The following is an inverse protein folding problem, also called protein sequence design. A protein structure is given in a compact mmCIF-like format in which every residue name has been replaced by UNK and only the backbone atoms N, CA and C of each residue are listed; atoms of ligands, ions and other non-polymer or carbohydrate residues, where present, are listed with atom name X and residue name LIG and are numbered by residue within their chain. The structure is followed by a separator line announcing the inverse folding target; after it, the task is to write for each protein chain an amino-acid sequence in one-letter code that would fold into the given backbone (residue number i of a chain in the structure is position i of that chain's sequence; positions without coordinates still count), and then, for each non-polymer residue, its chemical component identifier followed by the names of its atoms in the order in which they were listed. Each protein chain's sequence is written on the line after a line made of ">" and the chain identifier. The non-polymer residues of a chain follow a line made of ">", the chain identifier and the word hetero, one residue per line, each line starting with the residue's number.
data_IF_688503286127
#
_entry.id   IF_688503286127
#
_cell.length_a   1.000
_cell.length_b   1.000
_cell.length_c   1.000
_cell.angle_alpha   90.00
_cell.angle_beta   90.00
_cell.angle_gamma   90.00
#
_symmetry.space_group_name_H-M   'P 1'
#
loop_
_entity.id
_entity.type
_entity.pdbx_description
1 polymer ?
#
# COMPACT_ATOMS: atom_id res chain seq x y z
N UNK A 1 -3.48 33.88 0.58
CA UNK A 1 -3.53 31.72 0.74
C UNK A 1 -4.12 31.59 2.26
N UNK A 2 -5.21 31.20 2.51
CA UNK A 2 -6.29 30.51 3.79
C UNK A 2 -5.65 29.90 4.39
N UNK A 3 -4.92 30.18 5.54
CA UNK A 3 -4.39 29.36 6.51
C UNK A 3 -4.99 27.75 6.66
N UNK A 4 -3.93 26.76 6.19
CA UNK A 4 -4.34 25.63 6.75
C UNK A 4 -4.75 25.07 7.68
N UNK A 5 -5.90 25.11 8.35
CA UNK A 5 -5.97 24.72 9.53
C UNK A 5 -5.33 23.56 9.70
N UNK A 6 -3.90 23.14 10.78
CA UNK A 6 -3.66 21.91 10.74
C UNK A 6 -4.57 20.93 11.16
N UNK A 7 -4.57 19.60 11.22
CA UNK A 7 -5.70 18.77 11.54
C UNK A 7 -4.81 18.53 13.07
N UNK A 8 -6.13 18.45 14.13
CA UNK A 8 -6.00 18.41 15.43
C UNK A 8 -6.02 17.17 15.97
N UNK A 9 -5.94 17.21 17.30
CA UNK A 9 -5.88 15.36 17.79
C UNK A 9 -7.42 15.10 18.02
N UNK A 10 -8.06 15.95 18.08
CA UNK A 10 -9.95 16.51 18.20
C UNK A 10 -10.51 15.85 16.57
N UNK A 11 -9.98 16.39 15.81
CA UNK A 11 -10.09 16.26 14.92
C UNK A 11 -9.88 14.44 13.70
N UNK A 12 -8.82 13.93 14.51
CA UNK A 12 -8.11 12.46 14.41
C UNK A 12 -9.09 11.47 15.15
N UNK A 13 -9.35 12.02 16.25
CA UNK A 13 -10.79 11.32 16.72
C UNK A 13 -11.67 11.34 16.50
N UNK A 14 -12.37 12.24 15.76
CA UNK A 14 -13.67 12.35 15.38
C UNK A 14 -13.83 11.02 13.90
N UNK A 15 -12.54 11.50 13.49
CA UNK A 15 -12.28 10.60 11.88
C UNK A 15 -11.98 9.11 12.54
N UNK A 16 -11.94 8.98 13.88
CA UNK A 16 -11.73 7.48 13.28
C UNK A 16 -13.27 7.04 14.66
N UNK A 17 -13.76 7.67 15.23
CA UNK A 17 -14.83 7.62 15.33
C UNK A 17 -16.74 7.67 14.19
N UNK A 18 -15.97 8.01 13.54
CA UNK A 18 -16.63 8.06 12.09
C UNK A 18 -16.42 6.89 11.49
N UNK A 19 -15.26 6.99 11.40
CA UNK A 19 -14.69 5.33 10.75
C UNK A 19 -15.35 4.27 11.49
N UNK A 20 -15.37 4.20 12.13
CA UNK A 20 -15.87 3.29 12.82
C UNK A 20 -17.36 2.79 13.23
N UNK A 21 -18.51 4.00 12.87
CA UNK A 21 -19.64 4.20 12.26
C UNK A 21 -19.66 3.43 11.20
N UNK A 22 -19.18 3.86 10.00
CA UNK A 22 -19.24 3.17 8.98
C UNK A 22 -18.89 1.72 8.43
N UNK A 23 -17.99 0.99 9.40
CA UNK A 23 -17.74 0.05 9.67
C UNK A 23 -18.84 -1.14 10.09
N UNK A 24 -19.18 -0.09 11.07
CA UNK A 24 -20.50 -0.99 11.50
C UNK A 24 -21.49 -1.20 11.04
N UNK A 25 -22.31 0.11 10.42
CA UNK A 25 -22.85 -0.07 9.13
C UNK A 25 -22.70 -0.99 8.05
N UNK A 26 -21.64 -1.16 7.63
CA UNK A 26 -21.24 -1.90 6.79
C UNK A 26 -21.17 -3.54 7.37
N UNK A 27 -20.77 -3.54 8.46
CA UNK A 27 -21.10 -4.88 8.69
C UNK A 27 -22.45 -5.44 8.88
N UNK A 28 -23.52 -4.68 8.91
CA UNK A 28 -24.73 -4.96 9.19
C UNK A 28 -25.24 -5.29 8.06
N UNK A 29 -25.03 -4.11 6.70
CA UNK A 29 -25.29 -4.56 5.33
C UNK A 29 -24.67 -5.47 5.09
N UNK A 30 -23.46 -6.20 5.21
CA UNK A 30 -22.76 -7.60 5.05
C UNK A 30 -23.07 -8.74 5.52
N UNK A 31 -24.12 -8.41 6.53
CA UNK A 31 -24.52 -9.60 7.75
C UNK A 31 -25.49 -11.08 6.69
N UNK A 32 -24.71 -11.97 6.26
CA UNK A 32 -24.99 -12.97 5.26
C UNK A 32 -24.64 -12.98 4.12
N UNK A 33 -24.24 -11.74 3.48
CA UNK A 33 -23.63 -11.91 2.03
C UNK A 33 -22.15 -11.12 1.73
N UNK A 34 -21.44 -11.62 2.48
CA UNK A 34 -19.93 -10.99 2.67
C UNK A 34 -19.72 -11.75 1.08
N UNK A 35 -18.91 -11.29 0.20
CA UNK A 35 -18.29 -12.08 -0.71
C UNK A 35 -17.07 -12.92 -0.34
N UNK A 36 -17.46 -13.67 -1.25
CA UNK A 36 -16.60 -15.73 -0.90
C UNK A 36 -15.06 -14.87 -1.23
N UNK A 37 -14.27 -15.34 -0.17
CA UNK A 37 -12.43 -15.48 -0.25
C UNK A 37 -12.12 -16.32 -1.34
N UNK A 38 -11.77 -15.90 -2.60
CA UNK A 38 -11.42 -16.46 -4.02
C UNK A 38 -9.84 -17.04 -3.72
N UNK A 39 -9.99 -18.24 -4.05
CA UNK A 39 -8.57 -19.14 -4.17
C UNK A 39 -7.86 -18.74 -5.27
N UNK A 40 -6.59 -19.15 -4.60
CA UNK A 40 -5.17 -19.20 -5.73
C UNK A 40 -5.34 -20.60 -6.14
N UNK A 41 -4.45 -19.89 -7.71
CA UNK A 41 -4.52 -21.04 -8.44
C UNK A 41 -3.12 -21.35 -9.35
N UNK A 42 -2.90 -22.39 -9.91
CA UNK A 42 -1.84 -22.72 -10.74
C UNK A 42 -2.06 -21.74 -12.27
N UNK A 43 -0.97 -20.52 -13.07
CA UNK A 43 -1.02 -19.81 -13.52
C UNK A 43 -0.56 -20.65 -15.01
N UNK A 44 -0.20 -22.26 -15.17
CA UNK A 44 -0.20 -23.06 -16.23
C UNK A 44 -1.33 -22.48 -17.27
N UNK A 45 -2.72 -22.71 -16.54
CA UNK A 45 -4.49 -22.82 -17.61
C UNK A 45 -4.58 -21.37 -17.88
N UNK A 46 -3.70 -19.95 -17.50
CA UNK A 46 -4.12 -18.58 -18.02
C UNK A 46 -2.97 -17.91 -18.82
N UNK A 47 -3.03 -18.39 -19.89
CA UNK A 47 -2.06 -18.00 -20.41
C UNK A 47 -1.95 -16.50 -21.52
N UNK A 48 -3.17 -16.22 -21.81
CA UNK A 48 -3.80 -14.56 -22.60
C UNK A 48 -3.66 -13.74 -21.37
N UNK A 49 -2.99 -12.65 -22.23
CA UNK A 49 -3.25 -11.53 -20.68
C UNK A 49 -4.11 -10.71 -21.70
N UNK A 50 -5.35 -10.23 -20.73
CA UNK A 50 -6.46 -9.60 -21.70
C UNK A 50 -6.32 -8.14 -21.31
N UNK A 51 -5.78 -7.86 -20.08
CA UNK A 51 -5.92 -6.04 -19.77
C UNK A 51 -4.43 -6.53 -18.91
N UNK A 52 -3.95 -4.71 -18.92
CA UNK A 52 -2.43 -5.14 -18.19
C UNK A 52 -2.28 -3.24 -17.46
N UNK A 53 -2.01 -3.07 -16.19
CA UNK A 53 -1.54 -2.02 -16.24
C UNK A 53 -0.30 -1.51 -14.92
N UNK A 54 0.07 -0.87 -15.40
CA UNK A 54 1.53 -0.79 -15.26
C UNK A 54 1.84 0.87 -14.47
N UNK A 55 2.62 0.80 -13.51
CA UNK A 55 2.97 2.23 -12.88
C UNK A 55 4.21 2.28 -11.99
N UNK A 56 4.44 3.72 -12.21
CA UNK A 56 6.03 3.49 -11.28
C UNK A 56 6.03 3.49 -9.88
N UNK A 57 6.75 3.10 -9.29
CA UNK A 57 6.81 2.50 -7.85
C UNK A 57 7.63 4.06 -7.38
N UNK A 58 8.36 4.55 -8.08
CA UNK A 58 9.12 6.03 -7.94
C UNK A 58 8.54 6.98 -7.95
N UNK A 59 8.07 7.67 -7.08
CA UNK A 59 7.04 8.95 -8.18
C UNK A 59 7.85 10.58 -7.27
N UNK A 60 8.79 10.53 -6.25
CA UNK A 60 8.84 11.35 -5.92
C UNK A 60 10.58 11.27 -5.57
N UNK A 61 11.95 12.16 -6.13
CA UNK A 61 12.89 11.99 -5.68
C UNK A 61 13.52 12.57 -4.41
N UNK A 62 12.58 13.77 -4.28
CA UNK A 62 13.19 14.21 -3.46
C UNK A 62 13.48 13.19 -1.44
N UNK A 63 14.75 13.77 -1.23
CA UNK A 63 14.97 12.75 -0.08
C UNK A 63 13.83 13.04 1.42
N UNK A 64 13.09 13.36 1.83
CA UNK A 64 12.09 13.98 2.54
C UNK A 64 11.11 12.44 2.04
N UNK A 65 11.09 12.12 1.04
CA UNK A 65 9.81 11.17 0.48
C UNK A 65 10.22 9.87 0.80
N UNK A 66 11.68 9.47 0.65
CA UNK A 66 12.09 8.62 0.39
C UNK A 66 11.86 7.28 1.52
N UNK A 67 11.74 7.13 3.18
CA UNK A 67 10.96 6.73 3.81
C UNK A 67 9.85 6.26 3.62
N UNK A 68 8.75 6.61 2.93
CA UNK A 68 7.47 6.63 2.75
C UNK A 68 7.24 6.13 1.21
N UNK A 69 7.93 6.40 0.46
CA UNK A 69 8.36 5.70 -0.48
C UNK A 69 8.29 3.89 -0.87
N UNK A 70 9.71 4.03 0.28
CA UNK A 70 10.28 2.39 0.35
C UNK A 70 9.26 1.80 1.50
N UNK A 71 8.52 2.60 2.12
CA UNK A 71 7.18 2.15 2.84
C UNK A 71 6.25 1.46 2.33
N UNK A 72 5.91 2.25 1.63
CA UNK A 72 4.66 2.31 0.06
C UNK A 72 5.02 0.80 -0.65
N UNK A 73 6.17 0.67 -0.81
CA UNK A 73 6.99 -0.56 -1.98
C UNK A 73 7.03 -1.68 -1.11
N UNK A 74 7.12 -1.73 0.21
CA UNK A 74 7.51 -2.61 0.68
C UNK A 74 5.55 -3.54 1.27
N UNK A 75 4.93 -2.41 1.37
CA UNK A 75 3.60 -2.62 1.63
C UNK A 75 2.79 -3.06 0.21
N UNK A 76 3.04 -2.53 -0.95
CA UNK A 76 2.85 -3.17 -2.06
C UNK A 76 3.02 -4.68 -2.54
N UNK A 77 4.42 -5.11 -2.07
CA UNK A 77 4.94 -6.16 -2.11
C UNK A 77 4.52 -6.80 -0.89
N UNK A 78 3.82 -7.01 -0.06
CA UNK A 78 3.30 -7.41 0.98
C UNK A 78 1.51 -7.60 0.57
N UNK A 79 1.28 -6.69 -0.40
CA UNK A 79 -0.24 -6.86 -0.89
C UNK A 79 -0.13 -7.88 -2.23
N UNK A 80 0.87 -8.42 -2.70
CA UNK A 80 0.90 -9.13 -4.03
C UNK A 80 1.46 -10.43 -3.69
N UNK A 81 1.86 -10.32 -2.49
CA UNK A 81 1.84 -12.43 -1.61
C UNK A 81 0.82 -12.29 -1.86
N UNK A 82 -0.23 -11.45 -1.73
CA UNK A 82 -1.31 -12.37 -1.22
C UNK A 82 -2.59 -12.08 -1.96
N UNK A 83 -2.51 -11.58 -3.46
CA UNK A 83 -3.73 -11.08 -4.47
C UNK A 83 -2.95 -11.57 -5.69
N UNK A 84 -1.72 -12.25 -5.86
CA UNK A 84 -1.09 -12.59 -6.80
C UNK A 84 -1.61 -13.93 -6.82
N UNK A 85 -2.02 -14.47 -7.95
CA UNK A 85 -2.36 -15.79 -8.61
C UNK A 85 -4.02 -16.26 -8.11
N UNK A 86 -4.52 -15.14 -7.60
CA UNK A 86 -6.18 -15.19 -7.69
C UNK A 86 -7.14 -15.03 -8.63
N UNK A 87 -7.60 -16.44 -8.43
CA UNK A 87 -8.44 -16.89 -9.82
C UNK A 87 -9.76 -16.31 -9.42
N UNK A 88 -10.46 -15.40 -10.57
CA UNK A 88 -11.53 -14.97 -10.66
C UNK A 88 -12.82 -16.00 -11.50
N UNK A 89 -13.61 -16.58 -10.95
CA UNK A 89 -14.60 -17.44 -11.50
C UNK A 89 -15.56 -16.70 -12.08
N UNK A 90 -15.63 -16.63 -13.75
CA UNK A 90 -16.96 -15.92 -14.01
C UNK A 90 -18.33 -16.12 -13.12
N UNK A 91 -18.81 -14.71 -13.13
CA UNK A 91 -19.92 -14.13 -12.71
C UNK A 91 -19.41 -14.03 -10.78
N UNK A 92 -18.41 -14.26 -10.27
CA UNK A 92 -17.48 -14.11 -9.02
C UNK A 92 -17.69 -12.87 -8.60
N UNK A 93 -18.02 -12.06 -7.52
CA UNK A 93 -17.65 -10.84 -7.46
C UNK A 93 -16.11 -11.41 -6.53
N UNK A 94 -15.09 -10.01 -6.76
CA UNK A 94 -13.97 -9.85 -6.51
C UNK A 94 -14.21 -8.84 -5.64
N UNK A 95 -13.61 -9.04 -3.68
CA UNK A 95 -13.56 -7.99 -3.28
C UNK A 95 -12.16 -7.47 -2.64
N UNK A 96 -11.69 -6.42 -2.45
CA UNK A 96 -10.06 -6.17 -2.61
C UNK A 96 -9.28 -6.72 -1.17
N UNK A 97 -10.63 -5.88 -0.30
CA UNK A 97 -10.78 -6.26 1.34
C UNK A 97 -10.65 -7.93 1.59
N UNK A 98 -11.40 -8.43 1.19
CA UNK A 98 -12.12 -9.62 1.34
C UNK A 98 -10.82 -10.77 0.99
N UNK A 99 -9.76 -10.35 -0.21
CA UNK A 99 -9.06 -11.03 -0.91
C UNK A 99 -7.44 -10.76 0.63
N UNK A 100 -7.22 -9.42 0.69
CA UNK A 100 -6.06 -8.68 1.72
C UNK A 100 -6.04 -8.59 3.14
N UNK A 101 -7.57 -9.06 3.52
CA UNK A 101 -7.91 -8.45 4.81
C UNK A 101 -6.50 -7.29 5.26
N UNK A 102 -7.06 -7.11 6.63
CA UNK A 102 -6.29 -5.60 7.42
C UNK A 102 -5.63 -6.08 7.44
N UNK A 103 -4.58 -4.53 6.50
CA UNK A 103 -3.52 -4.09 6.73
C UNK A 103 -2.83 -3.95 8.13
N UNK A 104 -2.06 -4.41 8.48
CA UNK A 104 -1.58 -4.49 9.90
C UNK A 104 0.14 -4.65 10.13
N UNK A 105 1.00 -4.21 11.02
CA UNK A 105 1.81 -4.59 11.15
C UNK A 105 2.01 -5.92 11.65
N UNK A 106 1.50 -6.26 12.09
CA UNK A 106 1.03 -7.48 12.57
C UNK A 106 1.03 -8.63 11.16
N UNK A 107 1.02 -8.08 10.39
CA UNK A 107 0.19 -8.82 8.85
C UNK A 107 1.55 -8.59 8.20
N UNK A 108 2.74 -8.05 8.79
CA UNK A 108 3.85 -7.27 7.94
C UNK A 108 3.80 -6.15 6.98
N UNK A 109 2.85 -5.37 7.45
CA UNK A 109 2.47 -3.96 6.82
C UNK A 109 3.45 -2.53 7.36
N UNK A 110 4.15 -1.69 7.05
CA UNK A 110 4.89 -1.04 7.70
C UNK A 110 4.61 0.43 6.99
N UNK A 111 4.80 1.87 8.13
CA UNK A 111 4.30 3.03 7.27
C UNK A 111 5.09 3.49 6.28
N UNK A 112 4.19 3.68 5.10
CA UNK A 112 4.50 3.94 3.67
C UNK A 112 3.70 5.37 3.32
N UNK A 113 3.91 5.90 2.18
CA UNK A 113 2.83 6.95 1.42
C UNK A 113 1.14 6.73 1.71
N UNK A 114 0.66 7.28 2.47
CA UNK A 114 -1.13 7.14 2.59
C UNK A 114 -1.50 8.73 2.49
N UNK A 115 -2.12 9.33 1.08
CA UNK A 115 -3.29 10.17 1.35
C UNK A 115 -4.37 9.95 2.10
N UNK A 116 -4.38 11.09 3.37
CA UNK A 116 -5.17 11.43 4.19
C UNK A 116 -5.82 12.87 4.41
N UNK A 117 -6.68 13.15 4.16
CA UNK A 117 -7.42 14.65 4.64
C UNK A 117 -6.53 15.43 3.32
N UNK A 118 -6.61 15.02 2.54
CA UNK A 118 -5.24 15.81 1.69
C UNK A 118 -4.16 16.10 1.88
N UNK A 119 -3.50 15.14 2.60
CA UNK A 119 -1.84 15.20 2.96
C UNK A 119 -1.43 13.86 2.45
N UNK A 120 0.00 14.13 1.84
CA UNK A 120 0.41 12.67 2.08
C UNK A 120 1.53 12.51 3.40
N UNK A 121 0.57 11.19 4.26
CA UNK A 121 1.14 11.32 5.88
C UNK A 121 1.70 9.46 6.17
N UNK A 122 2.85 9.89 6.81
CA UNK A 122 3.02 7.92 6.88
C UNK A 122 2.07 7.15 7.95
N UNK A 123 1.40 6.02 7.11
CA UNK A 123 0.66 5.51 7.45
C UNK A 123 0.81 4.07 7.14
N UNK A 124 0.48 3.17 8.37
CA UNK A 124 0.38 1.29 7.94
C UNK A 124 -0.27 1.31 6.97
N UNK A 125 0.45 0.52 6.10
CA UNK A 125 -0.39 0.25 4.45
C UNK A 125 -0.64 1.06 3.61
N UNK A 126 0.17 2.51 4.11
CA UNK A 126 0.57 3.56 3.06
C UNK A 126 0.80 2.53 1.80
N UNK A 127 0.26 2.85 0.20
CA UNK A 127 0.51 3.01 -0.80
C UNK A 127 -0.23 1.87 -1.72
N UNK A 128 -1.61 1.36 -0.68
CA UNK A 128 -2.06 0.50 -1.16
C UNK A 128 -3.65 0.85 -2.44
N UNK A 129 -3.59 1.74 -2.52
CA UNK A 129 -4.34 2.98 -3.34
C UNK A 129 -4.09 2.69 -4.60
N UNK A 130 -2.43 2.69 -4.73
CA UNK A 130 -1.70 2.72 -6.03
C UNK A 130 -2.59 1.42 -6.59
N UNK A 131 -2.48 0.33 -5.73
CA UNK A 131 -2.60 -0.96 -6.02
C UNK A 131 -4.26 -1.25 -6.82
N UNK A 132 -5.33 -0.96 -5.85
CA UNK A 132 -6.48 -0.58 -5.97
C UNK A 132 -6.74 0.40 -7.62
N UNK A 133 -6.17 1.08 -7.01
CA UNK A 133 -6.08 2.07 -9.10
C UNK A 133 -6.26 1.25 -10.01
N UNK A 134 -5.01 0.19 -9.83
CA UNK A 134 -4.58 -0.74 -11.07
C UNK A 134 -5.22 -1.58 -11.30
N UNK A 135 -6.19 -2.15 -10.64
CA UNK A 135 -6.74 -3.35 -10.28
C UNK A 135 -8.51 -2.50 -11.04
N UNK A 136 -8.55 -1.67 -10.53
CA UNK A 136 -9.65 -0.97 -11.16
C UNK A 136 -9.41 -0.75 -12.71
N UNK A 137 -8.31 -0.48 -13.13
CA UNK A 137 -7.72 0.20 -14.79
C UNK A 137 -7.92 -0.78 -15.45
N UNK A 138 -7.06 -2.54 -14.55
CA UNK A 138 -7.36 -3.86 -15.60
C UNK A 138 -8.82 -4.13 -15.85
N UNK A 139 -9.38 -3.88 -14.67
CA UNK A 139 -11.21 -4.88 -14.32
C UNK A 139 -11.84 -4.05 -15.25
N UNK A 140 -11.69 -2.93 -15.67
CA UNK A 140 -12.32 -2.16 -16.78
C UNK A 140 -11.82 -2.48 -17.91
N UNK A 141 -10.75 -2.37 -18.68
CA UNK A 141 -10.40 -2.94 -19.50
C UNK A 141 -10.44 -4.58 -20.13
N UNK A 142 -10.55 -5.00 -18.91
CA UNK A 142 -10.87 -6.81 -19.24
C UNK A 142 -12.56 -6.65 -19.22
N UNK A 143 -13.31 -5.65 -19.29
CA UNK A 143 -14.63 -6.13 -19.13
C UNK A 143 -15.24 -6.45 -18.38
N UNK A 144 -14.53 -6.43 -16.76
CA UNK A 144 -15.73 -6.59 -15.69
C UNK A 144 -16.65 -5.43 -15.49
N UNK A 145 -17.73 -6.33 -14.91
CA UNK A 145 -18.65 -5.47 -14.06
C UNK A 145 -18.00 -4.62 -12.82
N UNK A 146 -18.51 -3.04 -12.24
CA UNK A 146 -18.11 -3.30 -11.19
C UNK A 146 -18.72 -2.71 -10.13
N UNK A 147 -18.69 -3.44 -9.35
CA UNK A 147 -19.64 -3.30 -8.20
C UNK A 147 -19.97 -2.45 -7.17
N UNK A 148 -18.59 -2.32 -6.98
CA UNK A 148 -18.24 -1.12 -5.90
C UNK A 148 -16.84 -0.35 -6.24
N UNK A 149 -16.75 0.98 -6.04
CA UNK A 149 -15.76 1.98 -6.71
C UNK A 149 -15.91 2.89 -5.79
N UNK A 150 -15.15 3.66 -5.43
CA UNK A 150 -14.65 4.72 -4.73
C UNK A 150 -13.99 6.20 -5.37
N UNK A 151 -14.31 7.14 -5.20
CA UNK A 151 -12.84 8.35 -5.45
C UNK A 151 -12.38 8.83 -4.50
N UNK A 152 -11.15 9.35 -4.69
CA UNK A 152 -10.29 9.66 -3.76
C UNK A 152 -10.82 11.18 -3.62
N UNK A 153 -10.78 11.65 -2.23
CA UNK A 153 -10.89 13.40 -2.31
C UNK A 153 -10.09 14.46 -3.08
N UNK A 154 -8.80 13.99 -3.66
CA UNK A 154 -7.50 14.61 -3.99
C UNK A 154 -6.99 13.59 -5.14
N UNK A 155 -6.49 13.67 -6.32
CA UNK A 155 -5.94 13.25 -6.78
C UNK A 155 -4.11 13.53 -6.61
N UNK A 156 -3.43 12.39 -6.76
CA UNK A 156 -2.10 12.71 -6.76
C UNK A 156 -1.15 12.82 -8.16
N UNK A 157 -0.95 13.73 -8.09
CA UNK A 157 -0.65 13.80 -9.84
C UNK A 157 0.54 12.76 -10.11
N UNK A 158 0.47 12.78 -11.44
CA UNK A 158 1.16 10.95 -11.58
C UNK A 158 0.54 9.96 -11.27
N UNK A 159 -0.46 9.66 -10.57
CA UNK A 159 -1.82 8.68 -10.37
C UNK A 159 -2.59 8.61 -11.33
N UNK A 160 -2.70 7.17 -11.44
CA UNK A 160 -3.69 6.68 -12.70
C UNK A 160 -5.37 7.37 -12.39
N UNK A 161 -5.11 7.65 -11.03
CA UNK A 161 -6.54 8.61 -10.53
C UNK A 161 -6.70 10.00 -11.66
N UNK A 162 -5.62 10.58 -11.81
CA UNK A 162 -5.53 11.59 -13.33
C UNK A 162 -6.47 10.86 -14.61
N UNK A 163 -5.89 9.89 -14.84
CA UNK A 163 -6.72 9.36 -15.79
C UNK A 163 -8.20 8.81 -16.04
N UNK A 164 -8.92 9.01 -15.04
CA UNK A 164 -10.27 8.71 -14.54
C UNK A 164 -9.97 7.21 -14.30
N UNK A 165 -8.93 6.71 -13.83
CA UNK A 165 -8.83 4.88 -12.93
C UNK A 165 -8.68 5.29 -11.66
N UNK A 166 -9.38 6.13 -10.74
CA UNK A 166 -9.64 6.31 -9.83
C UNK A 166 -10.64 5.84 -8.70
N UNK A 167 -9.74 4.39 -8.21
CA UNK A 167 -9.96 3.61 -7.12
C UNK A 167 -9.71 3.81 -5.52
N UNK A 168 -10.52 4.13 -4.57
CA UNK A 168 -9.67 4.48 -2.83
C UNK A 168 -10.71 2.98 -2.18
N UNK A 169 -9.70 2.70 -1.78
CA UNK A 169 -9.92 1.68 -0.49
C UNK A 169 -9.46 2.11 1.02
N UNK A 170 -10.33 1.93 1.99
CA UNK A 170 -10.57 2.12 3.29
C UNK A 170 -10.87 0.64 3.57
N UNK A 171 -10.11 0.00 4.86
CA UNK A 171 -10.73 -1.01 5.97
C UNK A 171 -11.70 -0.45 6.26
N UNK A 172 -12.75 -1.57 6.77
CA UNK A 172 -13.44 -2.01 5.90
C UNK A 172 -14.56 -1.86 5.39
N UNK A 173 -14.61 0.04 5.14
CA UNK A 173 -16.08 0.06 4.87
C UNK A 173 -16.36 0.82 3.40
N UNK A 174 -14.70 1.05 3.01
CA UNK A 174 -14.25 1.38 1.62
C UNK A 174 -13.78 0.27 0.44
N UNK A 175 -14.13 -0.07 -0.38
CA UNK A 175 -14.07 -1.33 -0.99
C UNK A 175 -13.98 -1.13 -2.16
N UNK A 176 -13.09 -2.24 -3.34
CA UNK A 176 -13.46 -2.26 -4.56
C UNK A 176 -13.74 -3.44 -5.05
N UNK A 177 -14.76 -3.37 -5.72
CA UNK A 177 -15.77 -4.83 -6.19
C UNK A 177 -15.92 -4.36 -7.73
N UNK A 178 -15.56 -5.68 -8.14
CA UNK A 178 -15.79 -6.00 -9.18
C UNK A 178 -15.91 -7.31 -9.95
N UNK A 179 -16.87 -8.07 -10.89
CA UNK A 179 -17.14 -9.13 -11.23
C UNK A 179 -16.49 -9.59 -12.89
N UNK A 180 -15.39 -10.83 -12.29
CA UNK A 180 -15.28 -11.09 -14.10
C UNK A 180 -16.54 -11.41 -15.24
N UNK A 181 -16.29 -11.41 -16.38
CA UNK A 181 -17.18 -11.80 -17.14
C UNK A 181 -16.93 -13.32 -17.87
N UNK A 182 -15.88 -13.90 -17.97
CA UNK A 182 -15.28 -15.24 -17.84
C UNK A 182 -14.68 -15.32 -16.66
N UNK A 183 -13.66 -16.97 -16.87
CA UNK A 183 -12.90 -16.98 -15.99
C UNK A 183 -11.47 -16.80 -16.18
N UNK A 184 -10.69 -15.64 -15.09
CA UNK A 184 -9.45 -15.26 -15.45
C UNK A 184 -8.33 -15.27 -14.02
N UNK A 185 -6.98 -15.08 -14.46
CA UNK A 185 -6.37 -15.18 -13.47
C UNK A 185 -5.88 -13.69 -12.98
N UNK A 186 -5.91 -13.39 -11.81
CA UNK A 186 -5.16 -12.24 -11.36
C UNK A 186 -3.39 -12.12 -11.15
N UNK A 187 -3.11 -11.27 -11.76
CA UNK A 187 -1.49 -11.62 -11.47
C UNK A 187 -1.08 -10.49 -10.81
N UNK A 188 -0.27 -10.18 -9.93
CA UNK A 188 0.52 -8.80 -9.27
C UNK A 188 1.90 -9.07 -8.86
N UNK A 189 2.48 -8.55 -9.77
CA UNK A 189 3.85 -8.07 -9.66
C UNK A 189 4.30 -7.24 -9.16
N UNK A 190 5.52 -6.70 -8.14
CA UNK A 190 6.30 -5.42 -7.68
C UNK A 190 7.46 -6.18 -8.15
N UNK A 191 8.06 -5.06 -9.54
CA UNK A 191 9.18 -5.54 -10.04
C UNK A 191 10.14 -4.26 -9.16
N UNK A 192 11.25 -4.22 -10.11
CA UNK A 192 12.36 -2.82 -9.61
C UNK A 192 11.78 -1.48 -9.14
N UNK A 193 11.01 -0.52 -10.19
CA UNK A 193 10.37 0.25 -10.56
C UNK A 193 9.12 0.52 -10.98
N UNK A 194 8.35 -0.56 -11.28
CA UNK A 194 6.75 -0.56 -11.61
C UNK A 194 6.48 -1.65 -10.25
N UNK A 195 4.90 -1.30 -10.25
CA UNK A 195 3.95 -2.37 -10.53
C UNK A 195 3.01 -2.80 -11.54
N UNK A 196 2.96 -3.89 -11.56
CA UNK A 196 2.42 -4.61 -12.85
C UNK A 196 1.41 -5.09 -12.19
N UNK A 197 0.34 -4.68 -12.85
CA UNK A 197 -1.08 -5.78 -13.01
C UNK A 197 -1.31 -6.19 -13.99
N UNK A 198 -2.07 -7.95 -14.07
CA UNK A 198 -2.46 -8.27 -15.10
C UNK A 198 -3.70 -9.14 -14.79
N UNK A 199 -4.47 -9.33 -15.98
CA UNK A 199 -5.88 -10.36 -16.17
C UNK A 199 -5.31 -11.10 -17.17
N UNK A 200 -5.25 -12.55 -16.69
CA UNK A 200 -4.81 -13.43 -17.50
C UNK A 200 -6.29 -14.57 -18.09
N UNK A 201 -6.68 -14.74 -19.25
CA UNK A 201 -7.55 -15.47 -19.58
C UNK A 201 -7.19 -17.00 -20.13
N UNK A 202 -7.77 -18.50 -19.94
CA UNK A 202 -7.62 -19.27 -20.51
C UNK A 202 -7.41 -19.52 -21.67
N UNK A 203 -8.37 -18.78 -22.46
CA UNK A 203 -8.01 -18.88 -24.41
C UNK A 203 -8.70 -17.45 -24.59
N UNK A 204 -7.70 -16.91 -25.91
CA UNK A 204 -7.55 -15.97 -26.55
C UNK A 204 -9.25 -15.88 -26.86
N UNK A 205 -9.83 -14.85 -26.78
CA UNK A 205 -11.13 -14.25 -26.63
C UNK A 205 -11.70 -15.24 -27.91
N UNK A 206 -12.97 -15.82 -27.72
CA UNK A 206 -13.67 -15.82 -28.72
C UNK A 206 -15.12 -14.53 -27.78
N UNK A 207 -15.23 -14.17 -28.63
CA UNK A 207 -16.72 -13.06 -28.94
C UNK A 207 -17.27 -12.76 -27.61
N UNK A 208 -16.73 -11.41 -26.77
CA UNK A 208 -17.62 -11.58 -25.44
C UNK A 208 -19.13 -11.69 -25.81
N UNK A 209 -19.61 -12.52 -25.68
CA UNK A 209 -21.30 -12.77 -25.91
C UNK A 209 -21.72 -11.70 -24.32
N UNK A 210 -22.01 -10.59 -24.33
CA UNK A 210 -22.90 -9.62 -23.03
C UNK A 210 -23.90 -10.88 -23.14
N UNK A 211 -23.78 -11.64 -22.12
CA UNK A 211 -25.04 -12.91 -22.05
C UNK A 211 -25.56 -11.17 -21.27
N UNK A 212 -26.94 -11.35 -21.92
CA UNK A 212 -27.95 -9.93 -21.67
C UNK A 212 -28.99 -11.21 -20.72
N UNK A 213 -27.48 -10.84 -19.17
CA UNK A 213 -28.64 -11.14 -17.68
C UNK A 213 -29.65 -10.00 -17.68
N UNK A 214 -30.07 -9.85 -18.06
CA UNK A 214 -32.18 -9.00 -17.19
C UNK A 214 -31.69 -9.66 -15.92
N UNK A 215 -30.25 -8.85 -15.21
CA UNK A 215 -30.94 -8.27 -13.96
C UNK A 215 -32.21 -7.42 -13.51
N UNK A 216 -33.28 -7.54 -13.61
CA UNK A 216 -34.32 -6.96 -12.74
C UNK A 216 -34.20 -7.05 -11.35
N UNK A 217 -33.16 -7.03 -11.09
CA UNK A 217 -32.91 -6.52 -9.40
C UNK A 217 -31.64 -5.61 -9.37
N UNK A 218 -31.02 -5.75 -10.34
CA UNK A 218 -29.73 -4.36 -10.36
C UNK A 218 -30.56 -3.32 -10.55
N UNK A 219 -30.85 -2.18 -9.48
CA UNK A 219 -30.84 -1.43 -8.59
C UNK A 219 -29.47 -0.38 -9.51
N UNK A 220 -29.97 0.73 -10.57
CA UNK A 220 -28.77 1.73 -11.67
C UNK A 220 -27.42 1.79 -10.54
N UNK A 221 -26.56 1.76 -11.68
CA UNK A 221 -25.32 2.12 -11.16
C UNK A 221 -25.13 3.14 -9.41
N UNK A 222 -25.40 2.60 -8.58
CA UNK A 222 -24.71 3.34 -6.73
C UNK A 222 -23.63 3.57 -7.46
N UNK A 223 -23.48 4.92 -8.06
CA UNK A 223 -22.26 5.40 -7.74
C UNK A 223 -22.09 5.57 -6.39
N UNK A 224 -21.79 4.80 -5.58
CA UNK A 224 -21.97 4.73 -4.14
C UNK A 224 -21.61 6.18 -3.07
N UNK A 225 -22.86 6.74 -2.79
CA UNK A 225 -22.88 7.65 -2.18
C UNK A 225 -21.83 8.38 -2.12
N UNK A 226 -20.90 9.47 -2.50
CA UNK A 226 -19.36 9.90 -2.38
C UNK A 226 -19.77 10.28 -0.54
N UNK A 227 -18.66 9.34 -0.30
CA UNK A 227 -18.73 9.18 1.72
C UNK A 227 -19.72 11.01 1.67
N UNK A 228 -21.03 11.25 3.02
CA UNK A 228 -21.55 12.26 2.81
C UNK A 228 -20.80 13.83 2.79
N UNK A 229 -20.97 14.70 2.71
CA UNK A 229 -20.41 16.07 2.03
C UNK A 229 -20.00 16.33 3.23
N UNK A 230 -19.80 15.75 4.78
CA UNK A 230 -19.06 15.91 5.89
C UNK A 230 -17.67 15.35 5.79
N UNK A 231 -17.29 14.40 4.56
CA UNK A 231 -16.11 14.47 4.09
C UNK A 231 -15.42 14.91 3.58
N UNK A 232 -16.41 15.90 2.29
CA UNK A 232 -15.73 17.06 1.94
C UNK A 232 -15.51 18.52 2.78
N UNK A 233 -16.43 18.70 4.11
CA UNK A 233 -16.03 19.57 4.94
C UNK A 233 -14.80 19.26 6.05
N UNK A 234 -13.74 18.96 5.74
CA UNK A 234 -12.56 19.82 6.41
C UNK A 234 -12.25 20.53 4.85
N UNK A 235 -12.51 21.79 5.23
CA UNK A 235 -12.14 22.88 4.56
C UNK A 235 -10.49 22.89 3.96
N UNK A 236 -10.59 22.28 2.44
CA UNK A 236 -9.56 22.13 1.92
C UNK A 236 -9.65 23.32 0.68
N UNK A 237 -8.65 23.88 0.60
CA UNK A 237 -8.71 24.64 -0.34
C UNK A 237 -8.65 24.64 -1.74
N UNK A 238 -9.85 24.94 -2.71
CA UNK A 238 -9.94 24.51 -3.74
C UNK A 238 -8.50 25.70 -4.52
N UNK A 239 -7.13 24.94 -4.30
CA UNK A 239 -5.83 25.63 -4.71
C UNK A 239 -4.71 24.70 -5.42
N UNK A 240 -4.75 24.90 -6.38
CA UNK A 240 -3.72 24.10 -7.48
C UNK A 240 -2.47 24.10 -7.27
N UNK A 241 -2.11 23.85 -5.97
CA UNK A 241 -0.71 23.96 -5.35
C UNK A 241 -0.43 22.12 -5.04
N UNK A 242 0.62 21.92 -5.03
CA UNK A 242 1.13 20.23 -5.16
C UNK A 242 0.69 19.53 -3.60
N UNK A 243 0.05 18.19 -4.03
CA UNK A 243 0.03 17.68 -2.44
C UNK A 243 1.05 17.55 -1.60
N UNK A 244 1.35 18.37 -0.54
CA UNK A 244 2.55 18.35 0.58
C UNK A 244 2.16 16.89 0.95
N UNK A 245 3.79 16.46 1.45
CA UNK A 245 3.91 14.96 2.35
C UNK A 245 4.41 15.73 3.73
N UNK A 246 4.07 14.84 4.82
CA UNK A 246 5.20 15.32 6.24
C UNK A 246 6.68 15.58 6.20
N UNK A 247 7.56 15.45 4.54
CA UNK A 247 8.48 15.36 4.49
C UNK A 247 9.20 16.49 3.85
N UNK A 248 7.58 17.08 3.10
CA UNK A 248 8.29 18.26 2.56
C UNK A 248 7.06 19.69 3.11
N UNK A 249 6.68 19.32 3.65
CA UNK A 249 5.47 20.80 4.56
C UNK A 249 6.52 21.01 5.41
N UNK A 250 6.42 22.40 5.35
CA UNK A 250 7.20 23.37 6.58
C UNK A 250 6.53 23.23 8.00
N UNK A 251 5.26 22.53 8.19
CA UNK A 251 4.18 22.99 8.99
C UNK A 251 4.77 22.15 10.32
N UNK A 252 5.95 22.07 11.08
CA UNK A 252 6.87 21.51 12.00
C UNK A 252 5.72 21.59 13.48
N UNK A 253 5.01 22.00 13.55
CA UNK A 253 3.81 22.39 15.01
C UNK A 253 2.96 21.23 14.63
N UNK A 254 2.64 20.36 13.62
CA UNK A 254 1.53 19.46 13.43
C UNK A 254 2.16 18.21 14.19
N UNK A 255 1.25 17.53 14.64
CA UNK A 255 1.60 16.87 15.68
C UNK A 255 1.79 15.56 14.71
N UNK A 256 1.61 14.83 13.31
CA UNK A 256 2.23 14.09 12.66
C UNK A 256 3.44 14.40 12.08
N UNK A 257 4.04 15.82 12.18
CA UNK A 257 5.36 16.19 11.32
C UNK A 257 6.54 15.12 12.35
N UNK A 258 7.72 14.26 11.40
CA UNK A 258 8.27 13.91 11.81
C UNK A 258 9.26 14.55 11.25
N UNK A 259 10.55 15.24 12.28
CA UNK A 259 11.34 16.65 12.06
C UNK A 259 12.64 16.30 11.50
N UNK A 260 12.85 16.71 10.62
CA UNK A 260 14.50 17.08 10.10
C UNK A 260 15.62 16.56 10.91
N UNK A 261 16.31 15.18 10.25
CA UNK A 261 17.02 14.33 11.54
C UNK A 261 18.41 15.16 10.98
N UNK A 262 19.29 15.82 11.59
CA UNK A 262 20.47 16.22 10.79
C UNK A 262 21.57 15.17 10.69
N UNK A 263 22.71 15.06 9.84
CA UNK A 263 23.49 14.17 9.48
C UNK A 263 24.01 13.84 11.29
N UNK A 264 24.16 12.37 11.63
CA UNK A 264 25.45 12.47 12.70
C UNK A 264 26.03 11.64 11.90
N UNK A 265 27.76 11.98 12.33
CA UNK A 265 28.77 11.20 12.53
C UNK A 265 29.00 9.65 11.78
N UNK A 266 29.01 8.66 12.74
CA UNK A 266 29.73 6.99 12.03
C UNK A 266 27.90 7.12 11.77
N UNK A 267 27.33 6.23 10.94
CA UNK A 267 26.40 5.72 10.30
C UNK A 267 26.25 4.28 10.70
N UNK A 268 25.38 3.52 11.70
CA UNK A 268 24.78 1.86 11.48
C UNK A 268 23.70 1.79 10.84
N UNK A 269 24.15 0.80 9.65
CA UNK A 269 22.91 0.03 8.88
C UNK A 269 22.70 -0.64 9.62
N UNK A 270 21.09 -0.40 9.65
CA UNK A 270 20.51 -1.73 10.38
C UNK A 270 19.22 -2.09 9.28
N UNK A 271 19.71 -3.62 8.76
CA UNK A 271 19.33 -3.88 7.68
C UNK A 271 18.20 -5.08 7.45
N UNK A 272 17.00 -4.91 6.95
CA UNK A 272 16.54 -6.59 7.09
C UNK A 272 16.74 -7.25 5.76
N UNK A 273 15.94 -7.43 4.92
CA UNK A 273 16.16 -7.96 3.46
C UNK A 273 16.92 -7.51 2.86
N UNK A 274 17.50 -7.97 1.79
CA UNK A 274 18.68 -7.40 0.67
C UNK A 274 17.70 -7.45 -0.74
N UNK A 275 17.09 -6.26 -0.80
CA UNK A 275 16.49 -5.84 -1.70
C UNK A 275 17.37 -4.62 -3.03
N UNK A 276 17.65 -4.60 -4.21
CA UNK A 276 18.11 -4.30 -4.88
C UNK A 276 18.66 -2.95 -4.65
N UNK A 277 17.38 -2.29 -4.45
CA UNK A 277 17.32 -0.89 -4.15
C UNK A 277 17.57 -0.54 -2.70
N UNK A 278 17.41 -1.53 -1.83
CA UNK A 278 18.06 -0.95 -1.14
C UNK A 278 19.91 -1.01 -0.65
N UNK A 279 20.46 -2.19 -1.58
CA UNK A 279 21.56 -2.11 -1.81
C UNK A 279 21.82 -1.25 -2.32
N UNK A 280 21.96 -0.57 -3.39
CA UNK A 280 21.68 0.38 -4.33
C UNK A 280 21.72 1.66 -3.58
N UNK A 281 21.41 1.66 -2.30
CA UNK A 281 21.15 2.88 -1.63
C UNK A 281 22.37 2.85 -0.64
N UNK A 282 22.80 1.98 0.07
CA UNK A 282 23.77 1.48 1.30
C UNK A 282 25.12 1.76 0.17
N UNK A 283 25.20 1.29 -1.03
CA UNK A 283 26.12 1.17 -1.58
C UNK A 283 26.55 3.03 -1.69
N UNK A 284 25.67 3.86 -2.43
CA UNK A 284 25.54 4.79 -2.15
C UNK A 284 26.24 5.91 -0.95
N UNK A 285 25.46 5.39 0.43
CA UNK A 285 25.10 6.23 1.27
C UNK A 285 26.28 5.99 2.04
N UNK A 286 27.26 5.05 2.12
CA UNK A 286 27.79 4.38 2.86
C UNK A 286 29.46 5.17 3.25
N UNK A 287 29.64 5.38 4.14
CA UNK A 287 31.29 5.80 4.27
C UNK A 287 32.28 4.48 4.97
N UNK A 288 33.49 4.72 4.46
CA UNK A 288 34.74 3.33 5.30
C UNK A 288 34.12 3.01 6.58
N UNK A 289 33.73 4.43 7.83
CA UNK A 289 33.35 4.48 8.72
C UNK A 289 32.51 4.20 9.83
N UNK A 290 31.31 3.36 8.47
CA UNK A 290 29.92 3.17 8.79
C UNK A 290 30.50 1.38 9.83
N UNK A 291 28.69 1.30 9.70
CA UNK A 291 28.56 -0.36 10.76
C UNK A 291 27.67 -0.94 10.01
N UNK A 292 27.66 -2.36 9.31
CA UNK A 292 26.65 -2.96 8.87
C UNK A 292 26.19 -3.96 10.09
N UNK A 293 24.65 -4.17 10.37
CA UNK A 293 24.28 -5.05 10.83
C UNK A 293 23.33 -5.79 10.51
N UNK A 294 23.47 -7.46 10.21
CA UNK A 294 22.85 -8.12 9.60
C UNK A 294 21.60 -8.52 10.27
N UNK A 295 20.77 -9.11 9.68
CA UNK A 295 19.49 -10.04 10.76
C UNK A 295 19.94 -11.27 10.91
N UNK A 296 20.84 -11.77 9.82
CA UNK A 296 21.46 -13.15 9.37
C UNK A 296 22.50 -13.21 8.70
N UNK A 297 23.66 -14.07 9.02
CA UNK A 297 24.29 -13.85 7.60
C UNK A 297 23.68 -14.92 6.99
N UNK A 298 23.26 -14.24 6.06
CA UNK A 298 22.98 -14.78 4.66
C UNK A 298 23.75 -16.25 3.97
N UNK A 299 25.00 -15.40 3.64
CA UNK A 299 25.94 -16.09 3.64
C UNK A 299 25.97 -17.89 4.21
N UNK A 300 26.41 -17.76 5.54
CA UNK A 300 26.21 -18.94 6.36
C UNK A 300 25.08 -20.12 6.19
N UNK A 301 23.88 -19.10 6.47
CA UNK A 301 22.76 -19.95 6.29
C UNK A 301 22.05 -20.00 4.66
N UNK A 302 22.70 -20.46 3.86
CA UNK A 302 22.64 -19.85 2.49
C UNK A 302 20.64 -19.48 1.89
N UNK A 303 21.08 -18.30 2.59
CA UNK A 303 19.39 -17.49 2.72
C UNK A 303 20.12 -16.18 1.56
N UNK A 304 19.25 -16.16 0.39
CA UNK A 304 19.96 -15.35 -0.28
C UNK A 304 19.24 -13.80 -0.17
N UNK A 305 18.23 -13.66 0.47
CA UNK A 305 17.33 -12.38 0.64
C UNK A 305 18.17 -12.06 1.92
N UNK A 306 19.25 -12.44 2.73
CA UNK A 306 19.78 -11.69 3.80
C UNK A 306 21.40 -11.76 3.51
N UNK A 307 21.64 -12.18 1.85
CA UNK A 307 23.16 -11.72 1.84
C UNK A 307 23.19 -10.34 0.67
N UNK A 308 23.74 -9.34 1.95
CA UNK A 308 23.84 -8.26 1.73
C UNK A 308 26.04 -8.26 1.60
N UNK A 309 25.87 -7.13 0.51
CA UNK A 309 27.47 -6.62 0.72
C UNK A 309 27.84 -6.52 1.68
N UNK A 310 29.03 -7.06 2.20
CA UNK A 310 29.74 -6.19 3.35
C UNK A 310 31.18 -5.20 2.79
N UNK A 311 31.50 -5.59 1.56
CA UNK A 311 32.96 -4.90 1.42
C UNK A 311 32.46 -3.00 1.73
N UNK A 312 33.44 -2.34 2.06
CA UNK A 312 33.85 -1.06 2.47
C UNK A 312 32.79 0.01 3.71
N UNK A 313 32.83 -1.14 4.68
CA UNK A 313 32.50 -1.02 6.07
C UNK A 313 33.15 -1.38 7.08
N UNK A 314 33.61 -0.50 8.26
CA UNK A 314 34.70 -0.62 8.67
C UNK A 314 34.26 -2.24 9.89
N UNK A 315 32.94 -2.15 9.68
CA UNK A 315 32.37 -3.38 10.98
C UNK A 315 31.48 -4.10 10.35
N UNK A 316 31.33 -5.37 10.32
CA UNK A 316 30.08 -5.64 9.94
C UNK A 316 29.77 -6.96 11.20
N UNK A 317 28.70 -6.80 11.68
CA UNK A 317 27.99 -7.95 12.63
C UNK A 317 26.57 -8.56 12.41
N UNK A 318 26.65 -9.75 13.06
CA UNK A 318 25.27 -10.33 12.90
C UNK A 318 24.63 -10.40 14.24
N UNK A 319 24.06 -9.47 13.96
CA UNK A 319 22.79 -9.27 14.97
C UNK A 319 21.58 -9.42 15.32
N UNK A 320 21.87 -11.31 14.76
CA UNK A 320 20.12 -11.67 14.78
C UNK A 320 19.33 -11.77 15.76
N UNK A 321 19.59 -12.12 17.13
CA UNK A 321 18.85 -11.77 18.47
C UNK A 321 18.47 -10.35 18.74
N UNK A 322 18.89 -9.41 17.91
CA UNK A 322 18.50 -7.80 18.21
C UNK A 322 17.55 -7.68 17.45
N UNK A 323 17.91 -8.23 15.93
CA UNK A 323 16.91 -8.38 14.86
C UNK A 323 15.78 -9.06 15.15
N UNK A 324 15.69 -9.63 16.01
CA UNK A 324 14.57 -10.63 16.09
C UNK A 324 13.54 -10.16 17.38
N UNK A 325 14.56 -9.57 18.26
CA UNK A 325 13.34 -8.62 19.33
C UNK A 325 12.71 -7.33 18.61
N UNK A 326 13.66 -6.87 18.15
CA UNK A 326 13.09 -5.47 17.02
C UNK A 326 12.20 -5.77 16.04
N UNK A 327 12.11 -6.86 15.68
CA UNK A 327 11.27 -7.47 14.69
C UNK A 327 9.87 -8.10 15.50
N UNK A 328 10.20 -8.56 16.57
CA UNK A 328 8.74 -9.12 17.55
C UNK A 328 8.22 -7.73 18.37
N UNK A 329 9.16 -6.62 18.57
CA UNK A 329 8.60 -5.42 19.15
C UNK A 329 8.01 -4.59 17.97
N UNK A 330 8.50 -4.45 16.66
CA UNK A 330 7.74 -3.47 15.79
C UNK A 330 5.95 -4.64 14.97
N UNK A 331 5.97 -5.66 15.36
CA UNK A 331 4.70 -6.25 15.03
C UNK A 331 3.82 -6.49 16.31
N UNK A 332 4.17 -5.96 17.36
CA UNK A 332 3.14 -6.12 19.07
C UNK A 332 2.84 -4.42 19.06
N UNK A 333 3.68 -3.20 18.41
CA UNK A 333 3.67 -2.70 18.64
C UNK A 333 2.30 -1.60 17.72
N UNK A 334 1.35 -0.87 18.57
CA UNK A 334 -0.08 -0.18 18.72
C UNK A 334 -0.28 0.70 17.52
N UNK A 335 0.61 1.54 17.87
CA UNK A 335 0.81 2.87 17.32
C UNK A 335 2.04 3.33 17.10
N UNK A 336 1.83 4.30 16.36
CA UNK A 336 3.44 5.18 15.85
C UNK A 336 4.74 5.32 16.72
N UNK A 337 4.37 5.78 18.49
CA UNK A 337 5.24 6.15 19.17
C UNK A 337 5.76 4.91 19.43
N UNK A 338 5.22 3.55 19.61
CA UNK A 338 5.46 2.62 20.49
C UNK A 338 6.47 1.84 19.35
N UNK A 339 6.33 2.09 17.89
CA UNK A 339 6.71 1.71 17.25
C UNK A 339 8.09 2.68 16.91
N UNK A 340 7.72 3.33 16.62
CA UNK A 340 9.20 4.81 16.98
C UNK A 340 10.38 3.95 18.11
N UNK A 341 9.51 3.91 19.05
CA UNK A 341 10.91 3.09 20.43
C UNK A 341 11.36 1.88 20.38
N UNK A 342 10.66 0.53 19.45
CA UNK A 342 11.04 -0.26 18.90
C UNK A 342 12.17 -0.09 17.94
N UNK A 343 11.85 0.95 16.82
CA UNK A 343 12.77 1.10 16.31
C UNK A 343 14.50 1.75 17.03
N UNK A 344 14.18 2.62 17.83
CA UNK A 344 15.52 3.30 18.39
C UNK A 344 15.87 2.35 19.35
N UNK A 345 15.45 1.07 20.18
CA UNK A 345 15.49 0.29 21.61
C UNK A 345 16.39 -0.73 20.22
N UNK A 346 16.10 -0.82 18.77
CA UNK A 346 16.77 -2.02 18.32
C UNK A 346 18.06 -1.44 17.20
N UNK A 347 17.93 -0.26 16.70
CA UNK A 347 19.12 0.70 16.47
C UNK A 347 20.42 0.64 17.59
N UNK A 348 19.58 1.11 18.20
CA UNK A 348 20.74 1.58 19.79
C UNK A 348 21.73 -0.02 20.44
N UNK A 349 20.49 -0.93 20.38
CA UNK A 349 21.24 -1.72 20.62
C UNK A 349 22.13 -3.05 19.64
N UNK A 350 22.66 -2.44 18.21
CA UNK A 350 22.91 -3.00 17.46
C UNK A 350 24.36 -1.99 16.82
N UNK A 351 24.66 -0.84 17.95
CA UNK A 351 25.84 0.11 17.50
C UNK A 351 26.77 -0.21 18.61
#
# INVERSE_FOLDING_TARGET
>A
MPERAVPGRLDAFLFQLKTNVFRTIRFGREFGRRPRLLARGDPSGFVVVVAEARSPLWSDPRAGERAMQWGKVHNLRAAARRLDRTVLPAGAVFSFWRQMGRASASRGFVSGRMLQEGCLVPATGGGLCQLSNALYAVALDAGCDVVERHAHSRRVPGSAAMAGRDATVAWNYVDLRFVAPSAMMLRVVVERDELVVQLLSPSPRGEVEKSQRDFSGGGPMRDGTPPPDALRASTSPQGGGEIQSCGTCDQTQCFRHEGARAPVGRTAFVVDENWPEHRAFVARARCDGDVLALPLNGARWKAPRYAWPTGGFARVEAATLTALRRSFALRRAKDAPERRAAEIAGAAAMA
#
